data_IF_655947574409
#
_entry.id   IF_655947574409
#
_cell.length_a   1.000
_cell.length_b   1.000
_cell.length_c   1.000
_cell.angle_alpha   90.00
_cell.angle_beta   90.00
_cell.angle_gamma   90.00
#
_symmetry.space_group_name_H-M   'P 1'
#
loop_
_entity.id
_entity.type
_entity.pdbx_description
1 polymer ?
#
# COMPACT_ATOMS: atom_id res chain seq x y z
N UNK A 1 -33.40 10.11 1.01
CA UNK A 1 -32.51 9.73 0.27
C UNK A 1 -31.08 10.45 0.31
N UNK A 2 -30.61 9.60 1.22
CA UNK A 2 -28.96 10.59 1.56
C UNK A 2 -28.08 10.24 0.09
N UNK A 3 -27.61 11.35 0.15
CA UNK A 3 -26.54 11.75 -1.24
C UNK A 3 -25.17 10.87 -1.04
N UNK A 4 -25.16 9.79 -1.71
CA UNK A 4 -24.04 9.05 -2.17
C UNK A 4 -22.71 9.29 -1.96
N UNK A 5 -22.38 10.25 -2.56
CA UNK A 5 -22.17 11.14 -3.29
C UNK A 5 -21.35 11.88 -2.34
N UNK A 6 -21.52 12.50 -1.72
CA UNK A 6 -21.49 13.87 -0.51
C UNK A 6 -20.18 13.28 0.10
N UNK A 7 -19.67 12.08 0.91
CA UNK A 7 -18.85 12.05 1.47
C UNK A 7 -17.43 11.50 0.52
N UNK A 8 -17.65 10.74 -0.41
CA UNK A 8 -16.22 10.52 -1.31
C UNK A 8 -16.19 12.22 -1.88
N UNK A 9 -16.56 12.79 -2.48
CA UNK A 9 -16.81 14.48 -3.24
C UNK A 9 -16.00 15.25 -1.85
N UNK A 10 -16.19 14.85 -0.45
CA UNK A 10 -15.48 15.96 0.42
C UNK A 10 -14.25 15.33 0.34
N UNK A 11 -13.93 14.25 0.52
CA UNK A 11 -12.85 13.36 0.69
C UNK A 11 -11.40 13.70 -0.41
N UNK A 12 -12.52 13.71 -1.51
CA UNK A 12 -11.37 13.96 -3.16
C UNK A 12 -11.31 15.52 -2.92
N UNK A 13 -11.84 16.38 -2.73
CA UNK A 13 -11.73 17.89 -2.35
C UNK A 13 -10.70 18.28 -1.26
N UNK A 14 -10.55 17.45 -0.16
CA UNK A 14 -9.86 17.38 1.00
C UNK A 14 -8.76 17.12 0.30
N UNK A 15 -8.38 15.83 0.07
CA UNK A 15 -7.45 15.50 -0.64
C UNK A 15 -6.36 16.47 -2.04
N UNK A 16 -7.29 16.75 -2.71
CA UNK A 16 -6.73 17.97 -3.92
C UNK A 16 -6.09 18.69 -3.46
N UNK A 17 -6.91 19.63 -2.58
CA UNK A 17 -6.76 20.50 -1.42
C UNK A 17 -5.13 20.36 -1.02
N UNK A 18 -5.42 19.26 -0.55
CA UNK A 18 -4.02 18.71 -0.28
C UNK A 18 -2.45 18.14 -0.55
N UNK A 19 -2.75 17.84 -2.04
CA UNK A 19 -2.07 17.76 -3.27
C UNK A 19 -1.17 18.88 -3.32
N UNK A 20 -2.14 20.56 -3.53
CA UNK A 20 -1.54 21.50 -4.09
C UNK A 20 -0.54 22.01 -3.40
N UNK A 21 -1.08 22.15 -1.78
CA UNK A 21 -0.36 22.36 -0.53
C UNK A 21 1.07 21.91 -0.73
N UNK A 22 0.94 20.85 -1.11
CA UNK A 22 2.27 20.02 -1.47
C UNK A 22 2.72 20.36 -2.67
N UNK A 23 2.84 21.17 -3.70
CA UNK A 23 3.10 21.62 -4.78
C UNK A 23 2.96 20.48 -5.77
N UNK A 24 2.13 19.68 -6.08
CA UNK A 24 2.04 18.66 -7.23
C UNK A 24 1.71 19.40 -8.25
N UNK A 25 1.45 19.41 -9.18
CA UNK A 25 0.91 20.08 -10.74
C UNK A 25 0.09 19.92 -11.06
N UNK A 26 -1.36 20.41 -11.41
CA UNK A 26 -2.44 20.21 -11.66
C UNK A 26 -3.01 19.54 -12.43
N UNK A 27 -1.68 19.18 -13.20
CA UNK A 27 -2.10 17.99 -14.46
C UNK A 27 -1.84 16.41 -13.54
N UNK A 28 -1.03 16.57 -12.41
CA UNK A 28 -1.02 15.75 -12.14
C UNK A 28 -2.63 14.77 -10.81
N UNK A 29 -3.29 15.92 -10.79
CA UNK A 29 -4.34 16.34 -9.57
C UNK A 29 -5.43 15.44 -10.49
N UNK A 30 -5.46 16.44 -11.72
CA UNK A 30 -6.35 15.91 -12.54
C UNK A 30 -6.46 14.47 -13.04
N UNK A 31 -5.15 13.91 -12.80
CA UNK A 31 -5.00 12.25 -13.39
C UNK A 31 -5.21 11.59 -11.87
N UNK A 32 -5.39 11.54 -11.00
CA UNK A 32 -6.02 11.28 -9.79
C UNK A 32 -7.62 11.39 -9.55
N UNK A 33 -7.81 12.50 -9.98
CA UNK A 33 -9.46 13.06 -9.82
C UNK A 33 -10.34 11.70 -11.18
N UNK A 34 -9.66 11.84 -12.61
CA UNK A 34 -10.66 11.18 -13.44
C UNK A 34 -10.28 9.57 -12.23
N UNK A 35 -9.81 9.02 -12.11
CA UNK A 35 -9.70 8.00 -11.33
C UNK A 35 -10.93 7.86 -10.19
N UNK A 36 -10.80 9.18 -9.62
CA UNK A 36 -11.88 8.76 -8.46
C UNK A 36 -12.98 9.33 -8.78
N UNK A 37 -13.66 10.08 -10.03
CA UNK A 37 -14.52 9.95 -10.77
C UNK A 37 -14.97 8.23 -11.24
N UNK A 38 -14.07 8.00 -11.49
CA UNK A 38 -14.69 5.69 -11.84
C UNK A 38 -14.89 5.52 -10.24
N UNK A 39 -14.03 5.47 -9.79
CA UNK A 39 -14.87 5.03 -8.05
C UNK A 39 -15.92 5.55 -7.63
N UNK A 40 -16.11 7.00 -7.76
CA UNK A 40 -18.01 6.92 -7.46
C UNK A 40 -18.85 6.16 -8.45
N UNK A 41 -18.73 6.50 -9.71
CA UNK A 41 -19.65 5.30 -10.37
C UNK A 41 -19.42 4.20 -10.11
N UNK A 42 -18.55 3.57 -9.53
CA UNK A 42 -18.20 2.17 -8.95
C UNK A 42 -18.74 2.11 -7.65
N UNK A 43 -19.04 2.86 -6.43
CA UNK A 43 -19.66 3.17 -5.63
C UNK A 43 -21.79 3.23 -6.03
N UNK A 44 -21.51 3.72 -6.95
CA UNK A 44 -23.27 4.11 -7.08
C UNK A 44 -23.51 2.92 -7.66
N UNK A 45 -22.75 1.66 -8.45
CA UNK A 45 -22.99 0.82 -8.79
C UNK A 45 -23.75 -0.38 -7.63
N UNK A 46 -22.42 -0.05 -6.96
CA UNK A 46 -22.57 -0.93 -5.65
C UNK A 46 -23.26 -0.54 -4.50
N UNK A 47 -24.45 0.34 -4.61
CA UNK A 47 -25.17 1.01 -3.89
C UNK A 47 -24.21 1.47 -2.27
N UNK A 48 -22.78 1.65 -2.44
CA UNK A 48 -22.38 2.25 -1.50
C UNK A 48 -22.19 3.72 -1.08
N UNK A 49 -22.37 4.22 -0.27
CA UNK A 49 -22.64 5.77 0.40
C UNK A 49 -21.32 6.46 1.18
N UNK A 50 -20.72 5.45 1.53
CA UNK A 50 -19.21 5.62 2.33
C UNK A 50 -18.13 5.70 1.90
N UNK A 51 -17.09 5.94 0.92
CA UNK A 51 -15.85 5.42 1.08
C UNK A 51 -15.26 4.60 2.33
N UNK A 52 -13.97 3.62 2.15
CA UNK A 52 -13.69 2.92 3.18
C UNK A 52 -12.43 2.31 2.20
N UNK A 53 -11.42 1.94 2.66
CA UNK A 53 -10.19 1.55 2.32
C UNK A 53 -10.49 -0.10 1.43
N UNK A 54 -11.51 -0.71 2.02
CA UNK A 54 -11.85 -1.73 1.44
C UNK A 54 -12.71 -1.76 0.28
N UNK A 55 -13.52 -0.63 0.07
CA UNK A 55 -14.19 -0.38 -1.31
C UNK A 55 -12.75 0.20 -2.22
N UNK A 56 -12.12 0.65 -2.12
CA UNK A 56 -11.13 1.27 -2.63
C UNK A 56 -10.07 -0.36 -3.16
N UNK A 57 -9.89 -1.01 -2.63
CA UNK A 57 -9.14 -2.32 -2.54
C UNK A 57 -10.34 -2.97 -3.83
N UNK A 58 -11.63 -3.15 -3.29
CA UNK A 58 -12.62 -3.87 -4.54
C UNK A 58 -12.38 -3.33 -5.37
N UNK A 59 -12.55 -1.79 -5.65
CA UNK A 59 -12.69 -0.86 -6.94
C UNK A 59 -11.42 -1.66 -7.34
N UNK A 60 -10.16 -1.43 -7.00
CA UNK A 60 -8.82 -1.78 -8.13
C UNK A 60 -9.03 -3.03 -8.60
N UNK A 61 -9.70 -4.25 -7.78
CA UNK A 61 -9.50 -5.54 -7.69
C UNK A 61 -10.53 -6.03 -9.38
N UNK A 62 -11.83 -5.36 -8.72
CA UNK A 62 -12.90 -5.59 -9.73
C UNK A 62 -12.85 -5.16 -11.09
N UNK A 63 -12.25 -3.57 -10.97
CA UNK A 63 -12.54 -2.55 -12.11
C UNK A 63 -11.68 -2.71 -12.85
N UNK A 64 -10.16 -2.92 -12.61
CA UNK A 64 -8.77 -2.59 -12.94
C UNK A 64 -8.09 -4.13 -12.93
N UNK A 65 -8.81 -4.94 -12.33
CA UNK A 65 -8.05 -6.43 -11.98
C UNK A 65 -6.55 -6.36 -11.28
N UNK A 66 -6.76 -5.40 -10.79
CA UNK A 66 -5.33 -4.97 -9.66
C UNK A 66 -5.22 -6.01 -8.49
N UNK A 67 -4.36 -6.97 -8.81
CA UNK A 67 -4.19 -8.11 -7.30
C UNK A 67 -2.88 -7.16 -6.78
N UNK A 68 -2.56 -7.50 -5.53
CA UNK A 68 -1.32 -7.59 -4.74
C UNK A 68 -0.21 -8.47 -5.26
N UNK A 69 -0.99 -9.62 -5.85
CA UNK A 69 0.41 -10.75 -6.40
C UNK A 69 1.02 -10.88 -7.64
N UNK A 70 1.14 -9.67 -8.45
CA UNK A 70 1.28 -9.27 -9.81
C UNK A 70 2.08 -8.18 -9.67
N UNK A 71 3.21 -7.96 -10.48
CA UNK A 71 3.88 -7.23 -11.01
C UNK A 71 3.37 -6.12 -12.15
N UNK A 72 2.86 -4.61 -10.96
CA UNK A 72 2.24 -3.87 -11.47
C UNK A 72 2.79 -3.01 -12.27
N UNK A 73 2.21 -3.05 -13.54
CA UNK A 73 2.18 -1.63 -14.31
C UNK A 73 2.82 -0.48 -14.39
N UNK A 74 3.19 0.36 -15.31
CA UNK A 74 3.46 2.02 -14.60
C UNK A 74 1.74 2.61 -14.15
N UNK A 75 1.32 2.23 -15.30
CA UNK A 75 -0.32 2.64 -14.97
C UNK A 75 -1.01 1.89 -14.01
N UNK A 76 -0.70 0.79 -13.30
CA UNK A 76 -1.56 0.13 -12.47
C UNK A 76 -0.93 0.93 -11.30
N UNK A 77 0.57 1.42 -11.02
CA UNK A 77 0.94 1.90 -9.84
C UNK A 77 0.24 2.95 -9.83
N UNK A 78 -0.22 3.74 -10.33
CA UNK A 78 -0.48 5.09 -10.38
C UNK A 78 -2.05 5.36 -10.18
N UNK A 79 -2.49 3.95 -10.02
CA UNK A 79 -4.16 3.41 -10.19
C UNK A 79 -3.89 3.13 -8.80
N UNK A 80 -2.96 2.07 -7.72
CA UNK A 80 -3.12 2.30 -6.83
C UNK A 80 -2.82 3.39 -5.82
N UNK A 81 -1.77 4.51 -6.36
CA UNK A 81 -1.70 5.42 -5.78
C UNK A 81 -2.36 6.29 -5.55
N UNK A 82 -3.15 5.96 -6.76
CA UNK A 82 -4.46 7.24 -6.77
C UNK A 82 -5.74 7.35 -5.47
N UNK A 83 -5.89 5.22 -5.18
CA UNK A 83 -6.43 4.86 -4.24
C UNK A 83 -5.74 4.96 -2.93
N UNK A 84 -4.00 4.89 -2.38
CA UNK A 84 -3.48 4.93 -1.37
C UNK A 84 -3.51 6.46 -1.13
N UNK A 85 -3.90 7.74 -1.76
CA UNK A 85 -3.81 8.69 -1.34
C UNK A 85 -5.09 9.03 -0.95
N UNK A 86 -6.46 8.58 -1.04
CA UNK A 86 -7.42 8.98 0.08
C UNK A 86 -7.03 7.99 1.08
N UNK A 87 -7.23 7.17 1.00
CA UNK A 87 -6.45 6.03 2.52
C UNK A 87 -5.87 6.75 3.39
N UNK A 88 -4.61 7.26 3.00
CA UNK A 88 -3.21 7.81 3.37
C UNK A 88 -4.29 9.13 4.53
N UNK A 89 -4.98 9.93 3.28
CA UNK A 89 -5.57 11.08 3.95
C UNK A 89 -6.54 10.97 5.00
N UNK A 90 -7.71 9.86 4.65
CA UNK A 90 -9.13 9.18 5.60
C UNK A 90 -7.93 8.19 7.32
N UNK A 91 -6.88 8.26 7.21
CA UNK A 91 -6.06 7.56 8.52
C UNK A 91 -5.78 8.32 8.69
N UNK A 92 -4.68 9.48 8.50
CA UNK A 92 -3.98 10.52 9.24
C UNK A 92 -4.63 11.83 8.89
N UNK A 93 -5.12 12.19 8.17
CA UNK A 93 -5.45 13.66 7.73
C UNK A 93 -4.46 14.25 6.70
N UNK A 94 -3.72 13.49 6.42
CA UNK A 94 -2.12 13.66 5.77
C UNK A 94 -1.81 12.97 4.59
N UNK A 95 -0.98 13.34 3.07
CA UNK A 95 -1.06 12.29 2.06
C UNK A 95 0.74 12.52 2.49
N UNK A 96 1.33 11.18 2.21
CA UNK A 96 2.89 11.04 2.34
C UNK A 96 2.82 11.05 0.47
N UNK A 97 4.54 11.78 0.19
CA UNK A 97 4.91 11.27 -0.94
C UNK A 97 4.90 10.12 -1.97
N UNK A 98 4.69 10.29 -2.91
CA UNK A 98 5.05 8.91 -3.41
C UNK A 98 6.61 8.50 -3.44
N UNK A 99 6.66 7.50 -2.34
CA UNK A 99 8.13 7.19 -2.40
C UNK A 99 8.60 7.13 -3.37
N UNK A 100 10.19 7.98 -3.85
CA UNK A 100 11.04 7.84 -4.65
C UNK A 100 11.16 6.37 -5.66
N UNK A 101 10.89 6.14 -6.84
CA UNK A 101 11.86 4.82 -7.18
C UNK A 101 13.36 4.49 -6.58
N UNK A 102 13.29 4.41 -5.10
CA UNK A 102 14.28 3.44 -4.70
C UNK A 102 13.84 2.01 -5.43
N UNK A 103 15.32 1.80 -6.26
CA UNK A 103 15.25 0.03 -7.34
C UNK A 103 14.95 -0.53 -5.85
N UNK A 104 13.98 -1.11 -5.57
CA UNK A 104 13.87 -1.87 -4.09
C UNK A 104 13.47 -3.00 -5.07
N UNK A 105 14.22 -4.00 -5.81
CA UNK A 105 14.00 -5.42 -5.32
C UNK A 105 13.55 -5.39 -3.53
N UNK A 106 12.30 -4.95 -2.86
CA UNK A 106 12.06 -5.60 -2.13
C UNK A 106 13.08 -6.21 -1.03
N UNK A 107 13.52 -5.73 -0.03
CA UNK A 107 13.98 -6.88 0.89
C UNK A 107 13.46 -8.26 1.13
N UNK A 108 12.58 -8.55 1.19
CA UNK A 108 11.30 -9.83 0.84
C UNK A 108 12.02 -10.63 -0.60
N UNK A 109 12.26 -9.64 -1.73
CA UNK A 109 12.86 -10.09 -3.42
C UNK A 109 14.03 -10.34 -3.26
N UNK A 110 14.57 -9.68 -2.74
CA UNK A 110 16.34 -9.08 -2.60
C UNK A 110 16.56 -10.89 -1.89
N UNK A 111 16.20 -11.03 -0.49
CA UNK A 111 16.66 -12.28 0.41
C UNK A 111 15.51 -13.55 0.30
N UNK A 112 14.81 -12.98 -0.98
CA UNK A 112 14.00 -14.11 -1.08
C UNK A 112 14.74 -16.04 -0.80
N UNK A 113 15.31 -15.73 -1.68
CA UNK A 113 16.79 -16.92 -1.45
C UNK A 113 17.14 -17.48 -0.05
N UNK A 114 17.78 -16.00 0.46
CA UNK A 114 18.26 -16.59 2.11
C UNK A 114 17.39 -16.94 3.06
N UNK A 115 15.67 -16.49 3.12
CA UNK A 115 14.87 -16.62 3.56
C UNK A 115 14.52 -18.22 3.34
N UNK A 116 14.72 -18.55 2.15
CA UNK A 116 14.60 -19.89 1.35
C UNK A 116 15.54 -21.03 2.56
N UNK A 117 16.77 -20.45 2.32
CA UNK A 117 17.99 -21.71 3.29
C UNK A 117 17.59 -21.57 4.59
N UNK A 118 17.54 -20.39 5.22
CA UNK A 118 16.81 -20.00 7.00
C UNK A 118 16.10 -21.27 7.30
N UNK A 119 14.71 -20.97 6.16
CA UNK A 119 13.41 -21.88 6.35
C UNK A 119 13.86 -23.78 6.24
N UNK A 120 14.82 -24.08 5.09
CA UNK A 120 15.28 -25.38 4.74
C UNK A 120 16.28 -25.56 6.32
N UNK A 121 16.85 -24.37 6.60
CA UNK A 121 17.96 -25.02 7.95
C UNK A 121 17.41 -25.25 8.97
N UNK A 122 15.80 -24.36 9.38
CA UNK A 122 15.02 -24.67 10.23
C UNK A 122 14.14 -25.83 10.39
N UNK A 123 13.91 -26.44 9.38
CA UNK A 123 13.56 -27.89 8.68
C UNK A 123 14.50 -29.04 9.45
N UNK A 124 15.48 -28.92 8.71
CA UNK A 124 16.68 -29.88 8.90
C UNK A 124 17.49 -29.89 10.03
N UNK A 125 17.58 -28.97 10.96
CA UNK A 125 18.11 -28.74 12.08
C UNK A 125 17.08 -28.98 13.44
N UNK A 126 16.17 -28.28 13.36
CA UNK A 126 15.07 -28.30 14.21
C UNK A 126 13.63 -29.34 14.19
N UNK A 127 13.88 -29.64 12.56
CA UNK A 127 12.15 -30.15 12.61
C UNK A 127 10.82 -29.51 12.90
N UNK A 128 11.36 -28.40 12.13
CA UNK A 128 10.49 -27.36 12.59
C UNK A 128 9.32 -27.80 11.66
N UNK A 129 7.79 -27.32 12.19
CA UNK A 129 6.88 -27.55 11.15
C UNK A 129 5.96 -26.52 10.24
N UNK A 130 4.99 -26.80 9.30
CA UNK A 130 5.10 -26.01 8.58
C UNK A 130 4.24 -24.76 9.08
N UNK A 131 3.46 -25.09 9.67
CA UNK A 131 2.85 -24.27 10.70
C UNK A 131 3.54 -22.77 10.89
N UNK A 132 4.96 -23.60 11.80
CA UNK A 132 6.09 -22.50 12.85
C UNK A 132 6.34 -21.62 11.41
N UNK A 133 7.17 -22.48 10.10
CA UNK A 133 7.73 -21.74 9.38
C UNK A 133 7.12 -20.14 8.76
N UNK A 134 5.44 -20.65 8.33
CA UNK A 134 4.44 -19.35 8.01
C UNK A 134 4.24 -18.98 9.23
N UNK A 135 4.29 -19.11 10.13
CA UNK A 135 4.74 -17.90 10.89
C UNK A 135 5.74 -17.09 11.41
N UNK A 136 6.64 -17.51 10.94
CA UNK A 136 8.15 -17.29 10.67
C UNK A 136 8.40 -16.02 9.47
N UNK A 137 8.03 -16.65 8.23
CA UNK A 137 7.41 -15.84 7.00
C UNK A 137 6.60 -14.73 7.19
N UNK A 138 5.55 -14.84 7.71
CA UNK A 138 4.81 -13.52 9.36
C UNK A 138 5.48 -12.54 9.65
N UNK A 139 6.62 -13.30 10.83
CA UNK A 139 6.98 -11.67 11.65
C UNK A 139 8.11 -11.23 10.74
N UNK A 140 8.99 -12.35 9.94
CA UNK A 140 10.06 -11.94 8.89
C UNK A 140 9.50 -10.88 7.94
N UNK A 141 8.42 -11.68 7.42
CA UNK A 141 8.19 -10.07 6.49
C UNK A 141 7.45 -8.43 7.38
N UNK A 142 7.00 -9.35 8.14
CA UNK A 142 6.26 -7.62 8.99
C UNK A 142 7.75 -7.00 9.93
N UNK A 143 9.01 -7.73 9.94
CA UNK A 143 10.23 -7.03 10.60
C UNK A 143 10.88 -6.40 9.41
N UNK A 144 10.98 -6.87 8.13
CA UNK A 144 11.37 -6.63 6.53
C UNK A 144 10.94 -5.22 6.14
N UNK A 145 9.51 -5.21 6.38
CA UNK A 145 8.66 -3.89 5.80
C UNK A 145 9.23 -2.75 7.06
N UNK A 146 9.03 -3.19 8.01
CA UNK A 146 9.03 -2.50 9.17
C UNK A 146 10.51 -1.61 8.97
N UNK A 147 12.22 -2.63 8.55
CA UNK A 147 13.19 -1.66 7.89
C UNK A 147 13.44 -0.99 7.06
N UNK A 148 12.85 -1.90 6.09
CA UNK A 148 12.62 -0.37 4.77
C UNK A 148 12.01 0.51 5.16
N UNK A 149 10.78 0.90 5.99
CA UNK A 149 10.47 2.00 6.36
C UNK A 149 10.88 2.85 7.29
N UNK A 150 12.16 2.63 8.21
CA UNK A 150 12.48 2.85 9.08
C UNK A 150 14.23 3.02 8.78
N UNK A 151 14.75 2.65 8.30
CA UNK A 151 16.27 2.54 7.86
C UNK A 151 16.67 2.19 6.53
N UNK A 152 17.45 3.12 6.11
CA UNK A 152 17.76 3.44 4.80
C UNK A 152 19.53 2.70 4.61
N UNK A 153 19.90 2.44 5.89
CA UNK A 153 21.51 1.49 5.86
C UNK A 153 21.31 0.40 6.99
N UNK A 154 21.76 -0.57 6.55
CA UNK A 154 22.04 -1.83 7.44
C UNK A 154 22.73 -1.24 9.13
N UNK A 155 23.85 -0.06 8.61
CA UNK A 155 24.58 0.16 10.11
C UNK A 155 23.86 0.88 11.00
N UNK A 156 22.75 1.35 10.58
CA UNK A 156 21.94 1.82 11.90
C UNK A 156 20.75 1.26 12.63
N UNK A 157 21.12 -0.49 12.39
CA UNK A 157 20.20 -1.40 13.22
C UNK A 157 21.25 -1.52 14.49
N UNK A 158 20.64 -1.01 15.61
CA UNK A 158 21.27 -1.09 16.86
C UNK A 158 20.45 -1.97 18.23
N UNK A 159 20.59 -2.53 18.83
CA UNK A 159 19.82 -3.18 19.89
C UNK A 159 18.53 -2.60 20.48
N UNK A 160 19.09 -1.30 20.61
CA UNK A 160 18.07 -0.34 20.88
C UNK A 160 16.48 -0.73 20.07
N UNK A 161 17.26 -0.29 18.91
CA UNK A 161 15.82 -0.57 17.54
C UNK A 161 15.33 -1.92 17.45
N UNK A 162 15.74 -3.03 18.00
CA UNK A 162 14.97 -4.68 17.92
C UNK A 162 14.21 -4.44 19.15
N UNK A 163 14.05 -3.61 20.28
CA UNK A 163 13.10 -3.86 21.35
C UNK A 163 12.07 -3.42 21.62
N UNK A 164 11.64 -2.27 20.31
CA UNK A 164 10.21 -1.83 20.80
C UNK A 164 9.51 -2.39 19.32
#
# INVERSE_FOLDING_TARGET
MSNCHAKLDSLVVSVSTKLRERGYKPVTIQRHQRLWENLGKYMEKQEVTTYTPDIGFLFLREFYEITVSEKLTKQERAHARSIKLLNDFLETGTIFPMEPKVSTVSALKLFGYLLADFKQFQQDKFSMTSTTLKNYDRYISRFLLYLEAHISEISMITPVLIIN
#
